data_IF_451617622570
#
_entry.id   IF_451617622570
#
_cell.length_a   1.000
_cell.length_b   1.000
_cell.length_c   1.000
_cell.angle_alpha   90.00
_cell.angle_beta   90.00
_cell.angle_gamma   90.00
#
_symmetry.space_group_name_H-M   'P 1'
#
loop_
_entity.id
_entity.type
_entity.pdbx_description
1 polymer ?
#
# COMPACT_ATOMS: atom_id res chain seq x y z
N UNK A 1 -16.87 -24.40 -32.72
CA UNK A 1 -15.52 -25.29 -32.56
C UNK A 1 -15.42 -25.92 -30.98
N UNK A 2 -15.93 -26.76 -30.95
CA UNK A 2 -15.74 -26.93 -29.32
C UNK A 2 -13.85 -27.19 -28.99
N UNK A 3 -13.56 -26.42 -28.79
CA UNK A 3 -12.05 -26.39 -28.50
C UNK A 3 -11.75 -27.52 -27.05
N UNK A 4 -10.99 -28.26 -27.04
CA UNK A 4 -11.17 -28.99 -25.82
C UNK A 4 -10.76 -28.52 -24.77
N UNK A 5 -11.50 -28.68 -23.83
CA UNK A 5 -11.29 -28.28 -22.26
C UNK A 5 -9.87 -28.92 -21.55
N UNK A 6 -8.84 -28.28 -21.67
CA UNK A 6 -7.74 -29.04 -21.44
C UNK A 6 -7.56 -29.06 -19.62
N UNK A 7 -7.99 -28.65 -19.23
CA UNK A 7 -8.49 -28.54 -16.71
C UNK A 7 -9.91 -28.19 -16.94
N UNK A 8 -9.59 -27.78 -15.60
CA UNK A 8 -10.47 -26.90 -14.85
C UNK A 8 -9.54 -26.59 -13.68
N UNK A 9 -9.52 -25.18 -13.24
CA UNK A 9 -8.52 -24.53 -12.41
C UNK A 9 -9.42 -24.31 -11.54
N UNK A 10 -9.31 -24.65 -9.94
CA UNK A 10 -9.92 -23.98 -8.92
C UNK A 10 -9.97 -22.45 -8.53
N UNK A 11 -8.37 -22.35 -8.78
CA UNK A 11 -8.55 -21.14 -8.58
C UNK A 11 -8.32 -20.03 -9.41
N UNK A 12 -9.29 -20.02 -10.54
CA UNK A 12 -9.67 -19.34 -11.67
C UNK A 12 -10.92 -19.44 -10.79
N UNK A 13 -11.86 -19.79 -10.58
CA UNK A 13 -12.82 -19.85 -10.10
C UNK A 13 -13.50 -18.67 -9.10
N UNK A 14 -14.11 -17.43 -9.75
CA UNK A 14 -15.03 -16.89 -8.52
C UNK A 14 -15.77 -17.74 -7.64
N UNK A 15 -15.61 -17.21 -6.07
CA UNK A 15 -16.23 -18.04 -5.03
C UNK A 15 -18.03 -17.81 -5.18
N UNK A 16 -18.96 -18.88 -4.62
CA UNK A 16 -19.96 -19.10 -4.96
C UNK A 16 -20.57 -17.78 -4.31
N UNK A 17 -21.50 -17.07 -5.18
CA UNK A 17 -22.41 -15.87 -4.40
C UNK A 17 -23.33 -17.06 -3.29
N UNK A 18 -23.33 -18.19 -2.92
CA UNK A 18 -24.46 -19.11 -2.11
C UNK A 18 -25.65 -18.54 -2.89
N UNK A 19 -26.76 -17.78 -1.81
CA UNK A 19 -28.21 -17.83 -2.21
C UNK A 19 -28.87 -17.09 -3.08
N UNK A 20 -27.16 -15.98 -3.75
CA UNK A 20 -27.56 -14.75 -4.75
C UNK A 20 -26.97 -15.63 -6.21
N UNK A 21 -26.73 -16.37 -6.50
CA UNK A 21 -26.71 -17.24 -7.74
C UNK A 21 -27.43 -17.88 -8.48
N UNK A 22 -27.99 -16.77 -9.43
CA UNK A 22 -28.28 -16.37 -10.35
C UNK A 22 -30.07 -15.55 -10.17
N UNK A 23 -29.75 -14.84 -8.85
CA UNK A 23 -30.64 -13.75 -8.79
C UNK A 23 -30.50 -12.63 -9.83
N UNK A 24 -31.62 -12.17 -9.92
CA UNK A 24 -31.93 -11.20 -11.10
C UNK A 24 -31.15 -9.95 -10.48
N UNK A 25 -30.79 -9.07 -11.23
CA UNK A 25 -29.81 -7.72 -10.31
C UNK A 25 -30.88 -6.60 -10.57
N UNK A 26 -30.51 -6.39 -9.24
CA UNK A 26 -31.52 -5.51 -8.47
C UNK A 26 -30.59 -4.74 -7.42
N UNK A 27 -30.76 -3.03 -7.57
CA UNK A 27 -30.03 -2.25 -6.82
C UNK A 27 -30.45 -2.31 -5.33
N UNK A 28 -31.45 -2.83 -5.09
CA UNK A 28 -31.63 -2.85 -3.48
C UNK A 28 -31.02 -4.27 -2.69
N UNK A 29 -31.31 -5.10 -3.60
CA UNK A 29 -30.16 -6.52 -2.94
C UNK A 29 -28.98 -6.16 -3.16
N UNK A 30 -28.29 -5.54 -3.78
CA UNK A 30 -26.42 -5.04 -3.29
C UNK A 30 -26.74 -4.15 -2.26
N UNK A 31 -27.34 -3.46 -1.64
CA UNK A 31 -26.83 -2.54 -0.52
C UNK A 31 -26.93 -3.35 0.69
N UNK A 32 -28.10 -4.53 0.78
CA UNK A 32 -28.05 -5.39 1.75
C UNK A 32 -26.91 -6.50 1.66
N UNK A 33 -26.55 -6.78 0.99
CA UNK A 33 -25.17 -7.53 0.89
C UNK A 33 -23.91 -7.11 1.07
N UNK A 34 -23.71 -5.93 1.26
CA UNK A 34 -22.77 -4.87 1.68
C UNK A 34 -22.31 -4.97 3.34
N UNK A 35 -23.89 -5.29 3.72
CA UNK A 35 -23.41 -5.43 5.44
C UNK A 35 -24.14 -6.53 6.26
N UNK A 36 -23.83 -7.96 5.74
CA UNK A 36 -23.85 -9.18 6.17
C UNK A 36 -22.78 -10.36 6.05
N UNK A 37 -21.80 -9.97 4.81
CA UNK A 37 -21.24 -11.46 4.19
C UNK A 37 -19.47 -11.07 4.85
N UNK A 38 -19.40 -11.43 6.08
CA UNK A 38 -18.09 -12.34 7.05
C UNK A 38 -17.37 -13.42 6.25
N UNK A 39 -18.17 -13.75 5.05
CA UNK A 39 -17.07 -14.52 4.60
C UNK A 39 -16.93 -14.29 3.25
N UNK A 40 -16.50 -13.21 2.73
CA UNK A 40 -15.88 -12.96 1.36
C UNK A 40 -14.56 -13.01 1.19
N UNK A 41 -13.65 -13.24 0.75
CA UNK A 41 -12.28 -13.08 0.21
C UNK A 41 -12.28 -12.12 -0.46
N UNK A 42 -11.24 -11.38 0.60
CA UNK A 42 -10.32 -10.23 0.07
C UNK A 42 -9.69 -10.42 -1.34
N UNK A 43 -10.41 -8.95 -2.36
CA UNK A 43 -10.17 -8.90 -3.27
C UNK A 43 -8.51 -9.20 -3.80
N UNK A 44 -7.77 -8.56 -2.57
CA UNK A 44 -6.25 -9.36 -2.62
C UNK A 44 -5.79 -10.44 -3.01
N UNK A 45 -6.78 -11.08 -2.13
CA UNK A 45 -6.35 -13.05 -2.04
C UNK A 45 -7.09 -13.66 -3.11
N UNK A 46 -7.87 -12.98 -3.82
CA UNK A 46 -8.89 -13.69 -4.73
C UNK A 46 -7.63 -13.52 -6.22
N UNK A 47 -6.97 -12.17 -6.20
CA UNK A 47 -6.25 -11.46 -7.71
C UNK A 47 -5.11 -12.67 -7.12
N UNK A 48 -4.19 -12.69 -6.00
CA UNK A 48 -3.17 -13.64 -5.84
C UNK A 48 -3.40 -15.54 -6.42
N UNK A 49 -4.82 -15.53 -5.66
CA UNK A 49 -5.24 -17.15 -5.96
C UNK A 49 -5.08 -17.01 -7.76
N UNK A 50 -5.91 -16.57 -8.30
CA UNK A 50 -6.05 -16.39 -9.69
C UNK A 50 -4.42 -16.49 -10.59
N UNK A 51 -3.73 -15.31 -10.37
CA UNK A 51 -2.29 -15.28 -11.00
C UNK A 51 -1.43 -16.26 -10.47
N UNK A 52 -1.42 -17.55 -9.33
CA UNK A 52 -0.90 -18.59 -9.02
C UNK A 52 -1.75 -19.76 -9.94
N UNK A 53 -3.08 -19.39 -10.02
CA UNK A 53 -3.29 -20.53 -10.96
C UNK A 53 -3.09 -20.38 -12.54
N UNK A 54 -3.03 -19.23 -13.06
CA UNK A 54 -2.85 -18.47 -14.22
C UNK A 54 -0.92 -19.18 -14.72
N UNK A 55 0.02 -19.07 -13.19
CA UNK A 55 0.90 -19.67 -13.43
C UNK A 55 1.17 -21.11 -13.47
N UNK A 56 0.49 -21.65 -12.48
CA UNK A 56 -0.02 -22.82 -13.09
C UNK A 56 -0.24 -23.19 -14.03
N UNK A 57 -1.17 -23.37 -15.12
CA UNK A 57 -1.53 -23.23 -16.46
C UNK A 57 -0.49 -22.95 -17.40
N UNK A 58 0.25 -21.87 -16.66
CA UNK A 58 1.30 -21.51 -17.68
C UNK A 58 2.21 -22.54 -17.61
N UNK A 59 2.66 -22.93 -16.59
CA UNK A 59 3.89 -24.20 -16.49
C UNK A 59 3.37 -25.78 -17.01
N UNK A 60 2.34 -25.60 -17.00
CA UNK A 60 1.96 -26.96 -17.31
C UNK A 60 1.30 -27.16 -18.91
N UNK A 61 1.91 -25.79 -19.08
CA UNK A 61 1.64 -25.65 -21.04
C UNK A 61 2.68 -25.00 -21.69
N UNK A 62 4.12 -25.06 -21.38
CA UNK A 62 5.35 -24.02 -21.73
C UNK A 62 5.21 -23.90 -23.20
N UNK A 63 5.37 -22.54 -23.97
CA UNK A 63 5.22 -22.12 -25.02
C UNK A 63 3.60 -22.68 -25.71
N UNK A 64 2.96 -22.53 -25.37
CA UNK A 64 1.52 -22.24 -26.19
C UNK A 64 0.40 -21.01 -25.80
N UNK A 65 -0.13 -21.10 -27.09
CA UNK A 65 -0.74 -20.25 -27.05
C UNK A 65 -2.46 -20.42 -26.52
N UNK A 66 -2.83 -20.08 -24.96
CA UNK A 66 -3.93 -21.04 -24.40
C UNK A 66 -5.12 -19.75 -24.10
N UNK A 67 -6.37 -20.41 -24.37
CA UNK A 67 -7.48 -19.41 -24.27
C UNK A 67 -7.92 -20.14 -23.06
N UNK A 68 -8.28 -19.24 -22.04
CA UNK A 68 -8.96 -19.41 -20.79
C UNK A 68 -10.12 -18.62 -20.61
N UNK A 69 -11.77 -19.36 -20.89
CA UNK A 69 -12.59 -19.13 -20.78
C UNK A 69 -13.08 -18.86 -19.03
N UNK A 70 -13.43 -17.90 -18.59
CA UNK A 70 -13.51 -17.45 -16.83
C UNK A 70 -15.12 -16.29 -17.07
N UNK A 71 -14.81 -16.10 -16.20
CA UNK A 71 -16.27 -14.80 -15.86
C UNK A 71 -15.71 -13.42 -16.19
N UNK A 72 -16.70 -12.61 -16.88
CA UNK A 72 -15.83 -10.95 -16.89
C UNK A 72 -15.61 -10.31 -15.58
N UNK A 73 -15.94 -10.34 -14.64
CA UNK A 73 -15.49 -9.80 -13.67
C UNK A 73 -13.95 -10.27 -13.44
N UNK A 74 -13.81 -11.30 -13.36
CA UNK A 74 -12.51 -12.07 -13.10
C UNK A 74 -11.67 -11.22 -14.32
N UNK A 75 -12.13 -11.30 -15.79
CA UNK A 75 -11.28 -10.69 -16.70
C UNK A 75 -10.95 -9.07 -16.22
N UNK A 76 -12.19 -8.08 -15.73
CA UNK A 76 -12.03 -6.95 -15.77
C UNK A 76 -11.26 -6.90 -14.60
N UNK A 77 -11.18 -7.52 -13.42
CA UNK A 77 -10.77 -6.96 -12.33
C UNK A 77 -9.00 -7.50 -12.23
N UNK A 78 -8.78 -8.67 -13.17
CA UNK A 78 -7.61 -8.55 -13.21
C UNK A 78 -6.93 -8.19 -14.02
N UNK A 79 -7.28 -7.72 -15.30
CA UNK A 79 -6.52 -6.76 -16.42
C UNK A 79 -6.72 -5.59 -15.71
N UNK A 80 -7.49 -4.84 -14.90
CA UNK A 80 -7.12 -3.44 -13.84
C UNK A 80 -6.16 -3.48 -13.28
N UNK A 81 -6.00 -4.62 -12.38
CA UNK A 81 -4.62 -5.33 -11.57
C UNK A 81 -3.32 -5.09 -12.27
N UNK A 82 -3.63 -5.82 -13.60
CA UNK A 82 -2.16 -6.06 -14.14
C UNK A 82 -2.24 -4.82 -15.06
N UNK A 83 -3.06 -3.69 -15.53
CA UNK A 83 -2.28 -2.62 -15.91
C UNK A 83 -2.65 -1.04 -15.56
N UNK A 84 -3.02 -1.27 -14.11
CA UNK A 84 -3.32 -0.30 -13.04
C UNK A 84 -4.05 0.61 -13.63
N UNK A 85 -5.01 0.33 -14.72
CA UNK A 85 -5.75 1.48 -15.94
C UNK A 85 -7.32 0.46 -15.35
N UNK A 86 -8.62 1.15 -15.13
CA UNK A 86 -10.06 0.21 -14.62
C UNK A 86 -9.98 0.23 -16.18
N UNK A 87 -10.56 -1.00 -16.46
CA UNK A 87 -10.98 -2.08 -17.44
C UNK A 87 -12.51 -2.49 -17.42
N UNK A 88 -13.15 -2.36 -18.08
CA UNK A 88 -14.63 -2.56 -18.18
C UNK A 88 -14.64 -4.04 -18.74
N UNK A 89 -15.99 -4.70 -17.96
CA UNK A 89 -16.43 -6.19 -17.90
C UNK A 89 -16.57 -6.55 -19.72
N UNK A 90 -15.80 -7.00 -20.55
CA UNK A 90 -16.23 -7.72 -21.43
C UNK A 90 -17.32 -8.20 -21.69
N UNK A 91 -17.86 -8.67 -23.15
CA UNK A 91 -18.91 -9.14 -23.54
C UNK A 91 -18.84 -10.33 -23.32
N UNK A 92 -20.21 -11.20 -23.08
CA UNK A 92 -19.85 -12.48 -23.23
C UNK A 92 -19.05 -13.35 -24.72
N UNK A 93 -18.40 -13.97 -24.31
CA UNK A 93 -17.85 -14.23 -25.57
C UNK A 93 -16.21 -14.08 -26.42
N UNK A 94 -16.22 -12.61 -25.66
CA UNK A 94 -15.09 -11.45 -26.39
C UNK A 94 -13.91 -12.26 -25.59
N UNK A 95 -13.26 -12.72 -26.74
CA UNK A 95 -11.45 -12.35 -26.34
C UNK A 95 -10.77 -11.44 -25.79
N UNK A 96 -10.42 -11.63 -24.76
CA UNK A 96 -9.23 -10.11 -24.69
C UNK A 96 -7.58 -10.85 -24.10
N UNK A 97 -6.48 -10.17 -25.18
CA UNK A 97 -5.72 -10.61 -24.63
C UNK A 97 -5.03 -10.18 -23.38
N UNK A 98 -4.47 -11.32 -22.26
CA UNK A 98 -4.45 -10.83 -20.95
C UNK A 98 -3.20 -9.97 -20.95
N UNK A 99 -3.04 -8.69 -20.24
CA UNK A 99 -1.85 -7.67 -20.04
C UNK A 99 -1.07 -8.98 -19.28
N UNK A 100 0.22 -8.92 -20.00
CA UNK A 100 1.73 -9.65 -19.54
C UNK A 100 1.10 -9.27 -17.63
N UNK A 101 1.56 -10.25 -16.89
CA UNK A 101 1.60 -10.52 -15.08
C UNK A 101 3.05 -9.55 -15.13
N UNK A 102 2.45 -8.60 -14.44
CA UNK A 102 3.04 -7.19 -13.78
C UNK A 102 4.19 -8.33 -13.01
N UNK A 103 5.40 -8.16 -12.57
CA UNK A 103 5.92 -8.59 -11.23
C UNK A 103 5.14 -7.82 -9.95
N UNK A 104 4.39 -8.31 -8.88
CA UNK A 104 3.69 -7.55 -7.52
C UNK A 104 4.74 -6.73 -7.76
N UNK A 105 4.35 -5.08 -7.41
CA UNK A 105 4.40 -4.04 -7.12
C UNK A 105 4.96 -4.12 -5.21
N UNK A 106 5.30 -3.46 -4.91
CA UNK A 106 5.76 -3.69 -3.39
C UNK A 106 6.33 -2.43 -2.64
N UNK A 107 5.61 -2.37 -1.72
CA UNK A 107 5.96 -0.41 -1.05
C UNK A 107 6.83 -1.01 -0.07
N UNK A 108 8.43 -1.11 0.65
CA UNK A 108 8.40 -1.22 1.76
C UNK A 108 8.80 0.41 2.42
N UNK A 109 7.99 0.68 3.25
CA UNK A 109 7.75 2.24 3.83
C UNK A 109 8.63 1.90 5.50
N UNK A 110 10.02 2.70 5.24
CA UNK A 110 10.43 3.00 6.59
C UNK A 110 10.62 4.31 7.20
N UNK A 111 10.23 4.32 8.16
CA UNK A 111 10.61 5.54 9.27
C UNK A 111 12.17 6.04 9.55
N UNK A 112 12.70 6.73 9.00
CA UNK A 112 13.84 7.40 9.04
C UNK A 112 14.43 7.26 10.56
N UNK A 113 16.02 7.32 11.02
CA UNK A 113 16.77 7.33 11.87
C UNK A 113 16.62 7.68 13.10
N UNK A 114 16.75 8.22 14.30
CA UNK A 114 16.71 9.09 15.07
C UNK A 114 17.62 9.96 15.11
N UNK A 115 16.49 11.16 15.44
CA UNK A 115 17.69 12.57 15.80
C UNK A 115 17.71 13.35 16.97
N UNK A 116 17.99 14.39 17.12
CA UNK A 116 18.27 14.43 18.72
C UNK A 116 16.83 15.65 19.28
N UNK A 117 15.85 15.74 18.12
CA UNK A 117 14.47 15.83 18.90
C UNK A 117 14.22 14.58 19.45
N UNK A 118 14.01 13.44 19.00
CA UNK A 118 13.29 12.20 19.57
C UNK A 118 14.21 11.63 20.79
N UNK A 119 15.65 11.46 20.59
CA UNK A 119 15.88 11.74 21.80
C UNK A 119 15.77 12.55 22.85
N UNK A 120 15.34 13.83 22.92
CA UNK A 120 15.07 14.88 23.65
C UNK A 120 13.40 14.56 23.82
N UNK A 121 12.94 13.84 23.01
CA UNK A 121 11.26 13.45 23.09
C UNK A 121 10.02 14.73 22.73
N UNK A 122 11.49 15.80 21.89
CA UNK A 122 10.25 17.02 21.39
C UNK A 122 9.43 16.97 20.36
N UNK A 123 8.66 17.49 20.60
CA UNK A 123 7.36 17.19 19.07
C UNK A 123 8.03 17.49 17.84
N UNK A 124 8.24 16.46 16.89
CA UNK A 124 8.82 16.59 15.56
C UNK A 124 7.97 16.59 14.44
N UNK A 125 7.72 17.63 13.90
CA UNK A 125 7.29 18.03 12.33
C UNK A 125 7.70 17.80 11.21
N UNK A 126 7.32 19.21 10.25
CA UNK A 126 8.18 19.71 9.50
C UNK A 126 9.45 20.15 9.24
N UNK A 127 9.72 20.66 10.82
CA UNK A 127 10.89 21.18 11.13
C UNK A 127 11.94 20.34 10.80
N UNK A 128 12.67 20.62 9.70
CA UNK A 128 14.38 19.96 9.35
C UNK A 128 15.14 19.53 10.44
N UNK A 129 15.22 18.56 11.56
CA UNK A 129 16.10 18.25 12.14
C UNK A 129 17.36 16.72 11.18
N UNK A 130 18.49 17.18 11.54
CA UNK A 130 19.37 16.02 10.71
C UNK A 130 19.42 15.01 11.55
N UNK A 131 19.87 13.57 11.02
CA UNK A 131 19.52 12.42 12.09
C UNK A 131 20.93 12.68 13.11
N UNK A 132 20.98 12.02 14.29
CA UNK A 132 22.49 11.84 14.56
C UNK A 132 22.77 10.13 14.58
N UNK A 133 24.19 10.01 15.19
CA UNK A 133 24.82 8.68 14.85
C UNK A 133 23.94 7.69 15.10
N UNK A 134 23.09 7.94 16.01
CA UNK A 134 22.11 6.59 16.19
C UNK A 134 21.44 6.26 15.80
N UNK A 135 20.96 7.33 14.66
CA UNK A 135 19.80 7.31 13.59
C UNK A 135 20.59 6.89 12.36
N UNK A 136 22.21 7.51 12.62
CA UNK A 136 23.24 6.19 11.11
C UNK A 136 22.80 4.86 11.29
N UNK A 137 23.58 5.03 12.21
CA UNK A 137 23.64 3.60 12.84
C UNK A 137 22.10 2.47 12.84
N UNK A 138 21.36 2.94 13.08
CA UNK A 138 19.77 2.17 13.29
C UNK A 138 19.79 2.02 11.29
N UNK A 139 20.24 3.00 10.76
CA UNK A 139 19.51 2.81 8.91
C UNK A 139 20.53 1.92 8.41
N UNK A 140 21.75 1.61 9.32
CA UNK A 140 22.45 1.10 8.81
C UNK A 140 22.65 -0.55 8.63
N UNK A 141 21.70 -0.87 10.27
CA UNK A 141 21.40 -1.88 10.69
C UNK A 141 20.12 -2.45 9.87
N UNK A 142 19.60 -1.59 9.60
CA UNK A 142 17.90 -2.20 9.10
C UNK A 142 18.41 -2.77 7.54
N UNK A 143 19.12 -1.47 7.05
CA UNK A 143 19.74 -2.27 5.56
C UNK A 143 20.40 -3.29 5.26
N UNK A 144 21.43 -3.55 6.55
CA UNK A 144 22.35 -5.05 6.68
C UNK A 144 20.79 -6.44 6.91
N UNK A 145 19.87 -5.97 7.66
CA UNK A 145 18.82 -7.22 8.13
C UNK A 145 17.70 -6.79 6.89
N UNK A 146 17.54 -6.36 6.19
CA UNK A 146 17.00 -6.46 4.84
C UNK A 146 17.89 -7.43 4.12
N UNK A 147 19.27 -6.69 3.51
CA UNK A 147 19.98 -7.93 2.66
C UNK A 147 20.30 -9.60 3.17
N UNK A 148 20.64 -9.19 4.57
CA UNK A 148 20.44 -11.08 5.13
C UNK A 148 19.19 -11.48 5.16
N UNK A 149 17.95 -11.17 4.56
CA UNK A 149 16.94 -11.72 4.78
C UNK A 149 16.49 -11.69 3.29
N UNK A 150 17.38 -11.82 2.43
CA UNK A 150 16.75 -11.74 1.17
C UNK A 150 15.91 -10.71 0.25
N UNK A 151 15.98 -9.69 0.91
CA UNK A 151 15.12 -8.71 -0.05
C UNK A 151 15.74 -8.17 -1.06
N UNK A 152 15.25 -7.86 -1.66
CA UNK A 152 15.72 -7.20 -2.90
C UNK A 152 15.05 -5.92 -3.33
N UNK A 153 15.49 -4.80 -4.16
CA UNK A 153 14.67 -3.44 -4.27
C UNK A 153 15.25 -3.01 -5.45
N UNK A 154 14.03 -2.13 -6.26
CA UNK A 154 14.37 -1.51 -7.74
C UNK A 154 14.66 0.07 -7.37
N UNK A 155 14.25 0.15 -6.77
CA UNK A 155 14.36 2.18 -6.53
C UNK A 155 14.14 2.36 -5.06
N UNK A 156 14.56 3.54 -4.60
CA UNK A 156 14.21 4.07 -3.25
C UNK A 156 14.07 5.45 -3.58
N UNK A 157 13.06 5.92 -2.99
CA UNK A 157 12.50 7.27 -2.96
C UNK A 157 12.49 7.83 -1.28
N UNK A 158 11.92 9.14 -1.38
CA UNK A 158 11.94 9.49 0.31
C UNK A 158 11.13 10.80 0.25
N UNK A 159 11.08 11.42 1.69
CA UNK A 159 10.13 12.66 2.16
C UNK A 159 11.08 13.48 1.42
N UNK A 160 11.51 14.83 1.71
CA UNK A 160 12.44 15.79 1.17
C UNK A 160 12.67 16.14 2.91
N UNK A 161 12.83 15.97 4.14
CA UNK A 161 13.00 16.24 5.28
C UNK A 161 14.41 15.39 5.19
N UNK A 162 15.81 16.16 5.18
CA UNK A 162 16.96 15.64 5.64
C UNK A 162 17.30 14.51 6.07
N UNK A 163 16.24 13.83 7.52
CA UNK A 163 16.60 12.96 8.28
C UNK A 163 15.69 11.72 6.94
N UNK A 164 15.16 11.92 7.06
CA UNK A 164 14.34 10.86 5.57
C UNK A 164 15.05 10.61 4.53
N UNK A 165 15.67 11.45 3.82
CA UNK A 165 16.47 10.90 3.11
C UNK A 165 17.75 10.58 2.93
N UNK A 166 18.29 11.34 4.36
CA UNK A 166 19.65 10.66 4.32
C UNK A 166 19.88 9.21 5.24
N UNK A 167 18.84 8.92 5.51
CA UNK A 167 18.34 7.45 5.97
C UNK A 167 18.13 6.56 4.96
N UNK A 168 17.34 7.08 3.51
CA UNK A 168 17.45 6.75 2.13
C UNK A 168 18.50 6.50 1.48
N UNK A 169 19.38 7.40 1.94
CA UNK A 169 20.56 7.42 0.92
C UNK A 169 21.36 5.73 1.55
N UNK A 170 21.05 6.24 3.04
CA UNK A 170 21.90 5.03 3.78
C UNK A 170 21.56 3.33 3.17
N UNK A 171 20.29 3.27 3.24
CA UNK A 171 19.65 2.03 2.67
C UNK A 171 19.63 2.28 1.62
N UNK A 172 19.73 2.96 0.61
CA UNK A 172 19.74 2.67 -1.25
C UNK A 172 21.10 2.37 -1.48
N UNK A 173 22.13 2.88 -0.50
CA UNK A 173 23.22 2.86 -1.03
C UNK A 173 24.26 0.71 -0.96
N UNK A 174 23.11 0.38 0.49
CA UNK A 174 23.83 -0.98 0.48
C UNK A 174 23.14 -1.88 -0.35
N UNK A 175 21.59 -1.44 -1.69
CA UNK A 175 21.17 -2.06 -2.39
C UNK A 175 21.91 -1.68 -3.68
N UNK A 176 22.76 -0.31 -3.83
CA UNK A 176 23.48 0.01 -4.73
C UNK A 176 22.76 0.54 -5.72
N UNK A 177 21.80 1.73 -5.04
CA UNK A 177 20.52 2.36 -5.36
C UNK A 177 20.72 3.89 -4.99
N UNK A 178 20.21 4.76 -5.83
CA UNK A 178 20.29 5.93 -5.52
C UNK A 178 19.32 6.49 -5.29
N UNK A 179 18.74 7.39 -4.15
CA UNK A 179 17.41 8.10 -4.21
C UNK A 179 16.96 8.58 -5.82
N UNK A 180 16.23 7.76 -6.14
CA UNK A 180 15.57 8.60 -7.45
C UNK A 180 15.10 9.99 -7.43
N UNK A 181 13.96 10.30 -6.60
CA UNK A 181 12.94 11.55 -6.26
C UNK A 181 12.75 11.43 -4.51
N UNK A 182 12.55 12.70 -4.36
CA UNK A 182 11.16 13.11 -3.29
C UNK A 182 10.01 12.78 -3.57
N UNK A 183 9.07 12.86 -2.29
CA UNK A 183 7.55 13.31 -2.54
C UNK A 183 7.34 14.59 -1.17
N UNK A 184 7.04 15.58 -1.70
CA UNK A 184 6.54 16.19 -0.55
C UNK A 184 5.36 15.92 0.11
N UNK A 185 4.34 14.82 0.05
CA UNK A 185 3.56 14.23 0.83
C UNK A 185 3.82 13.40 1.71
N UNK A 186 4.90 12.85 1.60
CA UNK A 186 5.92 11.81 2.53
C UNK A 186 6.25 12.59 3.75
N UNK A 187 5.98 13.53 3.97
CA UNK A 187 6.92 14.40 4.82
C UNK A 187 6.05 14.07 6.01
N UNK A 188 6.72 14.31 7.32
CA UNK A 188 5.54 14.12 8.80
C UNK A 188 4.45 14.95 9.09
N UNK A 189 3.50 14.48 9.82
CA UNK A 189 2.12 15.45 10.31
C UNK A 189 2.90 16.65 10.53
N UNK A 190 2.50 18.12 10.19
CA UNK A 190 2.72 19.23 10.71
C UNK A 190 2.63 19.63 12.25
N UNK A 191 3.05 19.81 12.90
CA UNK A 191 3.00 20.01 14.10
C UNK A 191 2.84 21.51 14.91
N UNK A 192 2.74 22.46 14.08
CA UNK A 192 2.55 23.74 14.29
C UNK A 192 4.05 24.21 15.65
N UNK A 193 2.89 25.10 15.94
CA UNK A 193 3.33 25.89 17.79
C UNK A 193 4.09 24.95 18.32
N UNK A 194 3.53 23.37 18.33
CA UNK A 194 4.20 22.54 19.28
C UNK A 194 5.35 21.63 18.57
N UNK A 195 6.17 21.86 17.37
CA UNK A 195 7.60 21.44 17.09
C UNK A 195 8.12 22.37 17.80
N UNK A 196 9.59 21.15 18.50
CA UNK A 196 10.19 21.57 19.23
C UNK A 196 9.88 21.72 20.46
N UNK A 197 8.80 21.44 21.33
CA UNK A 197 7.95 21.31 22.91
C UNK A 197 8.15 20.11 23.37
N UNK A 198 8.61 20.11 24.58
CA UNK A 198 8.11 18.76 25.52
C UNK A 198 6.80 18.89 25.84
N UNK A 199 5.60 18.61 25.55
CA UNK A 199 4.76 18.36 25.17
C UNK A 199 3.45 17.76 26.67
N UNK A 200 2.61 17.47 26.68
CA UNK A 200 2.35 16.73 27.88
C UNK A 200 1.55 15.23 27.18
N UNK A 201 1.53 14.11 27.90
CA UNK A 201 0.95 12.92 26.90
C UNK A 201 -0.09 13.30 26.71
N UNK A 202 -1.56 14.13 27.02
CA UNK A 202 -2.73 14.64 26.90
C UNK A 202 -2.71 15.25 25.44
N UNK A 203 -1.42 16.27 25.53
CA UNK A 203 -1.39 17.05 24.37
C UNK A 203 -1.18 16.25 23.09
N UNK A 204 -0.02 15.27 23.62
CA UNK A 204 0.69 14.54 22.29
C UNK A 204 -0.50 13.67 21.78
N UNK A 205 -1.66 13.58 22.28
CA UNK A 205 -2.56 12.61 21.94
C UNK A 205 -3.90 13.55 20.80
N UNK A 206 -3.85 15.16 21.30
CA UNK A 206 -4.63 15.44 20.30
C UNK A 206 -4.27 17.28 20.22
N UNK A 207 -2.64 16.73 19.43
CA UNK A 207 -2.14 18.45 19.33
C UNK A 207 -2.89 19.79 18.81
N UNK A 208 -3.55 19.29 17.96
CA UNK A 208 -4.51 20.31 17.48
C UNK A 208 -5.61 21.09 18.23
N UNK A 209 -5.86 20.37 19.34
CA UNK A 209 -6.93 21.21 20.52
C UNK A 209 -6.14 21.87 21.09
N UNK A 210 -4.31 22.25 21.22
CA UNK A 210 -3.64 22.80 22.10
C UNK A 210 -2.80 23.66 21.54
N UNK A 211 -2.54 23.00 20.34
CA UNK A 211 -1.65 24.49 19.47
C UNK A 211 -2.45 25.08 18.20
N UNK A 212 -1.45 25.91 18.02
CA UNK A 212 -2.38 26.24 16.46
C UNK A 212 -1.21 26.05 15.31
N UNK A 213 -2.13 25.57 14.32
CA UNK A 213 -1.04 25.53 12.99
C UNK A 213 -0.93 23.90 13.15
N UNK A 214 -1.46 23.10 13.43
CA UNK A 214 -1.29 21.76 13.65
C UNK A 214 -1.94 20.84 12.52
N UNK A 215 -1.51 20.41 11.32
CA UNK A 215 -1.97 19.50 10.23
C UNK A 215 -2.67 18.69 11.13
N UNK A 216 -4.53 18.40 10.63
CA UNK A 216 -5.21 17.92 10.91
C UNK A 216 -4.88 16.57 10.44
N UNK A 217 -6.22 15.16 11.19
CA UNK A 217 -5.46 14.20 11.38
C UNK A 217 -6.00 13.58 9.87
N UNK A 218 -7.71 14.35 9.45
CA UNK A 218 -7.73 13.82 8.42
C UNK A 218 -6.83 14.24 6.88
N UNK A 219 -5.96 15.33 7.03
CA UNK A 219 -4.99 15.88 6.33
C UNK A 219 -3.97 14.60 6.23
N UNK A 220 -3.11 14.12 6.86
CA UNK A 220 -2.19 13.76 6.89
C UNK A 220 -2.95 11.69 6.38
N UNK A 221 -4.16 11.66 6.38
CA UNK A 221 -4.46 10.66 6.36
C UNK A 221 -4.71 10.39 4.46
N UNK A 222 -5.37 11.39 4.11
CA UNK A 222 -5.60 11.98 2.73
C UNK A 222 -4.30 12.06 2.25
N UNK A 223 -3.34 12.63 2.32
CA UNK A 223 -2.10 12.89 1.37
C UNK A 223 -1.21 11.58 1.30
N UNK A 224 -1.08 10.75 2.69
CA UNK A 224 -0.16 9.66 2.71
C UNK A 224 -1.31 8.20 1.93
N UNK A 225 -2.40 8.45 1.82
CA UNK A 225 -3.06 7.14 0.70
C UNK A 225 -2.78 7.78 -0.63
N UNK A 226 -2.72 9.00 -1.00
CA UNK A 226 -2.81 9.68 -1.97
C UNK A 226 -1.23 9.35 -2.82
N UNK A 227 -0.04 9.64 -1.69
CA UNK A 227 1.37 9.21 -1.67
C UNK A 227 1.77 7.72 -2.28
N UNK A 228 1.29 7.06 -1.41
CA UNK A 228 1.56 5.55 -1.45
C UNK A 228 0.57 5.04 -3.02
N UNK A 229 -0.26 5.73 -3.37
CA UNK A 229 -1.14 5.43 -5.15
C UNK A 229 -0.13 6.09 -5.78
N UNK A 230 0.24 7.12 -5.71
CA UNK A 230 1.22 7.99 -6.74
C UNK A 230 2.28 7.08 -6.70
N UNK A 231 3.40 6.56 -6.01
CA UNK A 231 4.51 5.62 -6.05
C UNK A 231 4.40 4.60 -6.51
N UNK A 232 2.94 3.78 -6.08
CA UNK A 232 2.77 2.13 -7.21
C UNK A 232 2.51 2.78 -8.23
N UNK A 233 2.05 3.91 -9.01
CA UNK A 233 1.90 4.16 -10.28
C UNK A 233 2.96 4.88 -10.93
N UNK A 234 4.09 5.18 -10.04
CA UNK A 234 5.30 5.53 -10.92
C UNK A 234 6.09 4.83 -10.88
N UNK A 235 5.91 3.62 -10.42
CA UNK A 235 6.94 2.35 -10.25
C UNK A 235 6.06 1.18 -10.31
N UNK A 236 5.67 1.11 -11.47
CA UNK A 236 4.51 0.12 -11.66
C UNK A 236 5.09 -1.44 -12.04
N UNK A 237 5.15 -2.32 -10.99
CA UNK A 237 6.11 -4.30 -10.83
C UNK A 237 7.48 -3.43 -10.40
N UNK A 238 7.61 -2.64 -9.87
CA UNK A 238 8.78 -2.83 -9.03
C UNK A 238 8.89 -2.39 -7.54
N UNK A 239 9.68 -3.26 -6.54
CA UNK A 239 9.74 -3.04 -4.98
C UNK A 239 10.30 -2.25 -4.59
N UNK A 240 9.94 -1.11 -3.93
CA UNK A 240 10.12 0.40 -3.61
C UNK A 240 10.77 0.35 -2.49
N UNK A 241 11.69 0.73 -1.72
CA UNK A 241 11.69 1.88 -0.58
C UNK A 241 11.53 2.76 -0.49
N UNK A 242 10.41 3.19 0.45
CA UNK A 242 9.91 4.60 0.56
C UNK A 242 10.28 5.22 1.88
N UNK A 243 11.30 6.07 2.14
CA UNK A 243 11.32 6.46 3.56
C UNK A 243 10.77 7.79 3.71
N UNK A 244 10.07 7.76 5.10
CA UNK A 244 9.27 8.83 5.45
C UNK A 244 9.42 8.49 6.91
N UNK A 245 8.47 8.96 8.09
CA UNK A 245 7.83 9.70 9.48
C UNK A 245 6.93 8.67 9.97
N UNK A 246 6.83 8.85 11.01
CA UNK A 246 6.09 8.15 12.38
C UNK A 246 4.58 8.60 12.11
N UNK A 247 4.20 9.51 12.31
CA UNK A 247 2.76 9.64 12.22
C UNK A 247 2.13 9.78 10.63
N UNK A 248 2.91 9.92 9.42
CA UNK A 248 2.51 9.19 8.47
C UNK A 248 2.10 8.17 8.10
N UNK A 249 3.26 7.21 8.43
CA UNK A 249 3.48 6.12 8.46
C UNK A 249 2.48 5.14 9.05
N UNK A 250 2.18 5.16 10.40
CA UNK A 250 1.17 5.19 10.98
C UNK A 250 -0.46 5.25 10.55
N UNK A 251 -0.64 6.52 10.04
CA UNK A 251 -1.74 6.57 8.95
C UNK A 251 -2.11 6.32 8.18
N UNK A 252 -1.05 6.12 6.94
CA UNK A 252 -1.31 5.23 5.90
C UNK A 252 -1.41 4.21 6.07
N UNK A 253 -0.71 3.93 6.80
CA UNK A 253 -0.97 1.86 6.90
C UNK A 253 -2.27 1.38 7.77
N UNK A 254 -2.38 2.22 8.28
CA UNK A 254 -4.06 2.42 9.31
C UNK A 254 -5.27 2.46 8.13
N UNK A 255 -5.08 3.36 7.50
CA UNK A 255 -6.39 3.59 6.14
C UNK A 255 -5.78 1.91 5.64
N UNK A 256 -4.71 1.86 4.59
CA UNK A 256 -4.56 0.60 4.00
C UNK A 256 -5.38 -0.90 4.60
N UNK A 257 -4.95 -1.44 5.91
CA UNK A 257 -5.28 -2.31 6.50
C UNK A 257 -6.40 -2.36 7.18
N UNK A 258 -7.20 -1.48 7.39
CA UNK A 258 -8.36 -1.12 7.93
C UNK A 258 -8.54 -1.32 9.42
N UNK A 259 -7.42 -1.40 9.83
CA UNK A 259 -7.24 -1.25 11.98
C UNK A 259 -6.09 -0.39 12.12
N UNK A 260 -6.45 0.44 13.41
CA UNK A 260 -4.84 1.04 13.60
C UNK A 260 -3.72 0.18 14.49
N UNK A 261 -2.52 1.23 14.15
CA UNK A 261 -1.70 1.01 13.85
C UNK A 261 -0.59 1.77 15.14
N UNK A 262 -0.05 1.40 16.01
CA UNK A 262 0.87 1.90 17.60
C UNK A 262 1.89 2.85 16.85
N UNK A 263 3.12 3.01 17.51
CA UNK A 263 3.77 4.00 17.30
C UNK A 263 4.69 3.00 16.22
N UNK A 264 5.47 3.88 15.66
CA UNK A 264 6.35 3.04 14.47
C UNK A 264 7.43 3.41 14.77
N UNK A 265 8.37 2.42 15.52
CA UNK A 265 9.96 2.72 15.91
C UNK A 265 10.77 3.13 14.81
N UNK A 266 11.73 3.74 14.49
CA UNK A 266 12.86 4.60 14.19
C UNK A 266 13.44 3.45 13.29
N UNK A 267 13.74 3.62 12.23
CA UNK A 267 14.06 2.50 10.97
C UNK A 267 13.45 1.80 10.75
N UNK A 268 12.42 1.22 11.62
CA UNK A 268 11.12 0.22 11.33
C UNK A 268 10.81 -0.52 9.91
N UNK A 269 11.20 -1.40 8.94
CA UNK A 269 10.91 -1.41 7.61
C UNK A 269 9.52 -2.30 8.05
N UNK A 270 8.32 -1.62 6.81
CA UNK A 270 6.98 -2.31 7.00
C UNK A 270 6.15 -2.19 5.71
N UNK A 271 6.36 -3.63 4.70
CA UNK A 271 5.33 -4.01 3.59
C UNK A 271 4.06 -3.23 3.87
N UNK A 272 3.64 -1.83 2.46
CA UNK A 272 2.21 -1.51 2.29
C UNK A 272 1.27 -2.38 1.60
N UNK A 273 0.25 -3.00 2.52
CA UNK A 273 -0.74 -3.58 1.78
C UNK A 273 -1.52 -2.89 0.09
N UNK A 274 -0.61 -2.97 -0.49
CA UNK A 274 -0.71 -2.53 -2.33
C UNK A 274 -2.78 -3.11 -2.40
N UNK A 275 -3.13 -3.93 -2.24
CA UNK A 275 -4.44 -4.41 -2.42
C UNK A 275 -5.40 -3.56 -1.16
N UNK A 276 -4.96 -3.48 0.11
CA UNK A 276 -6.03 -2.59 0.49
C UNK A 276 -5.67 -1.25 0.36
N UNK A 277 -4.72 -0.72 -0.19
CA UNK A 277 -4.61 0.56 -0.74
C UNK A 277 -5.35 0.82 -1.90
N UNK A 278 -5.58 -0.41 -2.77
CA UNK A 278 -6.53 -0.33 -4.09
C UNK A 278 -8.00 -0.04 -3.71
N UNK A 279 -8.40 -0.79 -2.27
CA UNK A 279 -9.79 -0.56 -1.81
C UNK A 279 -10.07 0.66 -1.80
N UNK A 280 -9.44 1.66 -1.32
CA UNK A 280 -9.90 2.82 -1.01
C UNK A 280 -10.05 3.39 -2.12
N UNK A 281 -9.91 3.11 -3.29
CA UNK A 281 -10.45 3.64 -4.67
C UNK A 281 -11.92 4.05 -4.64
N UNK A 282 -12.56 2.90 -4.03
CA UNK A 282 -14.02 2.70 -4.16
C UNK A 282 -14.97 3.36 -3.56
N UNK A 283 -14.20 4.08 -2.27
CA UNK A 283 -14.66 4.52 -1.10
C UNK A 283 -15.04 5.86 -1.05
N UNK A 284 -16.43 6.43 -1.85
CA UNK A 284 -16.59 7.74 -2.07
C UNK A 284 -16.51 9.17 -0.67
N UNK A 285 -16.37 8.41 0.85
CA UNK A 285 -15.86 8.98 1.73
C UNK A 285 -15.10 7.69 2.73
N UNK A 286 -14.03 8.68 2.74
CA UNK A 286 -13.13 7.45 3.99
C UNK A 286 -13.67 7.42 5.04
N UNK A 287 -15.09 6.46 5.85
CA UNK A 287 -14.88 6.22 6.85
C UNK A 287 -14.25 6.76 8.36
N UNK A 288 -14.07 8.13 8.24
CA UNK A 288 -14.30 8.85 9.22
C UNK A 288 -15.02 9.02 9.79
N UNK A 289 -15.89 7.44 10.43
CA UNK A 289 -16.62 8.09 11.58
C UNK A 289 -15.63 8.74 13.25
N UNK A 290 -15.88 9.96 13.19
CA UNK A 290 -15.59 10.94 14.01
C UNK A 290 -16.75 10.56 14.79
N UNK A 291 -16.51 10.49 16.12
CA UNK A 291 -17.62 10.79 17.05
C UNK A 291 -18.02 12.26 16.75
N UNK A 292 -19.31 12.92 17.62
CA UNK A 292 -19.52 14.12 17.22
C UNK A 292 -18.58 15.29 17.89
#
# INVERSE_FOLDING_TARGET
LGLPVLGSYPGLAERSFKDLEGVQNNPALWETVENETADIEPLADFLARVEDALDQVEADYPGKNLIIVVHGMLISRLQTARTGQKVLVPHNGEVVPLAPARRASSIMLIRHGQTDWNKAHLMQGSSDIPLNETGRAQAHETAASLKARGFEFDVVVSSPLSRAHETAEIIGAAFGLAVDRTYDDLVERGYGEAEGLDISAEARKEPDAYYSGVESERSVYLRGIKVLRQIARDYPGQRVIAVSHGSLIRRALSATHGREFGTIANAEPLEVDLPGLAHWLEVKEPLLVGKP
#
